data_IF_649752463575
#
_entry.id   IF_649752463575
#
_cell.length_a   1.000
_cell.length_b   1.000
_cell.length_c   1.000
_cell.angle_alpha   90.00
_cell.angle_beta   90.00
_cell.angle_gamma   90.00
#
_symmetry.space_group_name_H-M   'P 1'
#
loop_
_entity.id
_entity.type
_entity.pdbx_description
1 polymer ?
#
# COMPACT_ATOMS: atom_id res chain seq x y z
N UNK A 1 -12.47 -39.15 0.16
CA UNK A 1 -12.50 -38.52 -1.27
C UNK A 1 -13.96 -38.14 -1.89
N UNK A 2 -13.75 -36.60 -1.73
CA UNK A 2 -14.29 -35.76 -2.31
C UNK A 2 -13.33 -34.63 -2.98
N UNK A 3 -13.63 -35.27 -4.58
CA UNK A 3 -13.19 -34.65 -5.65
C UNK A 3 -14.01 -33.25 -6.29
N UNK A 4 -14.18 -32.73 -5.62
CA UNK A 4 -14.93 -31.18 -5.98
C UNK A 4 -14.13 -31.01 -6.99
N UNK A 5 -15.33 -31.15 -8.36
CA UNK A 5 -15.19 -30.86 -9.34
C UNK A 5 -15.03 -29.20 -9.81
N UNK A 6 -13.86 -28.15 -8.88
CA UNK A 6 -13.95 -27.38 -9.17
C UNK A 6 -13.59 -27.19 -10.63
N UNK A 7 -14.40 -26.62 -11.76
CA UNK A 7 -14.02 -25.92 -13.20
C UNK A 7 -12.94 -24.77 -12.41
N UNK A 8 -11.77 -25.74 -13.47
CA UNK A 8 -10.32 -24.79 -13.03
C UNK A 8 -10.40 -23.69 -13.96
N UNK A 9 -10.85 -22.86 -13.49
CA UNK A 9 -11.05 -21.29 -14.52
C UNK A 9 -9.60 -21.35 -14.53
N UNK A 10 -8.94 -21.22 -15.40
CA UNK A 10 -7.69 -20.60 -15.32
C UNK A 10 -7.56 -19.43 -15.75
N UNK A 11 -7.28 -18.56 -15.30
CA UNK A 11 -6.58 -16.69 -15.70
C UNK A 11 -5.36 -16.70 -15.88
N UNK A 12 -4.82 -16.60 -17.34
CA UNK A 12 -3.37 -16.37 -17.63
C UNK A 12 -3.37 -14.59 -17.44
N UNK A 13 -4.08 -14.39 -18.45
CA UNK A 13 -4.37 -12.52 -18.07
C UNK A 13 -5.24 -11.99 -17.71
N UNK A 14 -5.00 -10.49 -16.40
CA UNK A 14 -5.81 -9.69 -15.60
C UNK A 14 -5.43 -8.74 -16.01
N UNK A 15 -6.26 -7.09 -15.49
CA UNK A 15 -6.00 -5.84 -15.55
C UNK A 15 -6.66 -5.60 -14.51
N UNK A 16 -6.07 -5.09 -13.68
CA UNK A 16 -5.40 -4.45 -12.44
C UNK A 16 -5.67 -2.92 -12.26
N UNK A 17 -6.11 -2.22 -11.77
CA UNK A 17 -5.79 -0.69 -11.19
C UNK A 17 -4.79 -0.94 -10.06
N UNK A 18 -3.70 -0.59 -9.68
CA UNK A 18 -2.96 -0.25 -8.61
C UNK A 18 -2.64 0.84 -8.43
N UNK A 19 -2.76 1.29 -7.26
CA UNK A 19 -2.17 2.55 -6.23
C UNK A 19 -1.27 2.15 -5.35
N UNK A 20 -0.14 3.13 -5.21
CA UNK A 20 0.89 2.91 -3.94
C UNK A 20 -0.22 4.02 -2.80
N UNK A 21 0.30 3.55 -2.07
CA UNK A 21 -0.09 4.66 -0.56
C UNK A 21 0.06 6.72 -0.83
N UNK A 22 -0.47 7.21 -0.54
CA UNK A 22 -0.47 8.35 -0.20
C UNK A 22 0.97 8.69 0.78
N UNK A 23 1.54 9.70 0.57
CA UNK A 23 2.00 9.79 1.85
C UNK A 23 1.74 10.84 2.85
N UNK A 24 2.01 10.91 4.18
CA UNK A 24 0.96 11.88 5.20
C UNK A 24 1.57 12.65 5.05
N UNK A 25 -0.06 13.83 5.59
CA UNK A 25 0.55 15.04 5.50
C UNK A 25 1.28 15.57 6.78
N UNK A 26 2.64 16.80 6.46
CA UNK A 26 2.97 17.28 7.70
C UNK A 26 1.71 17.84 8.36
N UNK A 27 2.33 18.25 10.05
CA UNK A 27 1.59 18.83 10.56
C UNK A 27 2.40 20.43 10.78
N UNK A 28 1.42 21.23 11.41
CA UNK A 28 2.36 23.09 11.72
C UNK A 28 1.35 22.69 13.20
N UNK A 29 2.71 22.99 14.08
CA UNK A 29 2.09 23.25 15.43
C UNK A 29 3.23 23.99 15.93
N UNK A 30 2.85 23.84 17.37
CA UNK A 30 3.64 24.64 18.62
C UNK A 30 3.31 24.57 19.63
N UNK A 31 4.27 24.64 20.79
CA UNK A 31 4.86 23.87 22.00
C UNK A 31 4.34 25.05 23.14
N UNK A 32 3.21 24.47 23.47
CA UNK A 32 2.55 25.32 24.66
C UNK A 32 3.09 24.47 25.85
N UNK A 33 3.40 25.52 26.85
CA UNK A 33 4.12 24.88 28.15
C UNK A 33 3.64 26.01 28.71
N UNK A 34 2.89 25.92 30.60
CA UNK A 34 2.06 26.59 31.27
C UNK A 34 3.14 28.04 31.85
N UNK A 35 4.53 28.13 32.06
CA UNK A 35 5.53 29.08 31.98
C UNK A 35 6.28 29.07 30.59
N UNK A 36 5.76 28.96 29.58
CA UNK A 36 6.50 29.47 28.42
C UNK A 36 5.79 30.43 27.92
N UNK A 37 6.00 31.70 27.46
CA UNK A 37 4.60 32.24 26.50
C UNK A 37 4.62 31.92 25.14
N UNK A 38 6.25 31.67 24.88
CA UNK A 38 6.12 31.63 23.23
C UNK A 38 7.29 29.94 23.07
N UNK A 39 6.74 29.36 23.27
CA UNK A 39 6.86 27.56 22.86
C UNK A 39 7.62 27.71 21.32
N UNK A 40 8.56 27.32 20.63
CA UNK A 40 8.83 27.40 19.50
C UNK A 40 8.26 25.86 18.60
N UNK A 41 8.03 25.59 16.97
CA UNK A 41 7.07 25.20 16.12
C UNK A 41 7.80 23.51 17.05
N UNK A 42 6.61 22.55 16.95
CA UNK A 42 6.98 21.04 16.90
C UNK A 42 6.08 20.24 16.23
N UNK A 43 5.88 20.97 15.38
CA UNK A 43 5.21 20.51 14.32
C UNK A 43 5.68 18.86 13.80
N UNK A 44 5.44 17.87 13.45
CA UNK A 44 5.99 16.20 13.10
C UNK A 44 5.60 16.13 11.54
N UNK A 45 6.67 15.56 10.81
CA UNK A 45 6.47 15.19 9.29
C UNK A 45 5.66 14.02 9.08
N UNK A 46 4.97 13.67 8.37
CA UNK A 46 3.66 12.89 7.33
C UNK A 46 4.59 11.42 7.73
N UNK A 47 3.85 10.67 7.76
CA UNK A 47 4.49 9.37 7.41
C UNK A 47 4.71 9.12 6.16
N UNK A 48 5.74 8.07 5.11
CA UNK A 48 5.71 7.42 4.17
C UNK A 48 4.43 6.96 3.58
N UNK A 49 3.78 6.46 2.27
CA UNK A 49 3.00 6.08 1.86
C UNK A 49 3.36 4.80 1.48
N UNK A 50 2.64 3.27 1.94
CA UNK A 50 3.26 2.21 1.19
C UNK A 50 3.42 2.04 -0.16
N UNK A 51 4.24 1.39 -0.24
CA UNK A 51 4.40 0.61 -1.95
C UNK A 51 3.52 -0.50 -2.39
N UNK A 52 3.54 -1.05 -3.67
CA UNK A 52 2.87 -2.16 -4.05
C UNK A 52 4.04 -2.89 -4.57
N UNK A 53 4.48 -3.79 -3.93
CA UNK A 53 5.48 -4.76 -4.69
C UNK A 53 4.65 -6.28 -5.17
N UNK A 54 5.02 -6.41 -6.69
CA UNK A 54 4.48 -7.85 -6.93
C UNK A 54 5.82 -9.09 -6.71
N UNK A 55 5.33 -9.71 -5.81
CA UNK A 55 6.82 -10.74 -5.86
C UNK A 55 5.69 -12.21 -6.25
N UNK A 56 7.00 -12.87 -7.10
CA UNK A 56 6.64 -14.07 -7.54
C UNK A 56 6.55 -14.87 -6.81
N UNK A 57 5.71 -16.58 -6.20
CA UNK A 57 5.51 -17.38 -5.78
C UNK A 57 5.35 -18.28 -6.54
N UNK A 58 6.17 -19.44 -6.22
CA UNK A 58 6.27 -20.68 -6.86
C UNK A 58 4.42 -21.80 -6.92
N UNK A 59 4.17 -21.90 -5.75
CA UNK A 59 3.07 -22.10 -5.18
C UNK A 59 1.50 -21.88 -5.76
N UNK A 60 1.81 -20.74 -6.47
CA UNK A 60 0.72 -20.11 -7.58
C UNK A 60 1.08 -20.65 -9.00
N UNK A 61 -0.34 -21.14 -9.22
CA UNK A 61 -0.26 -21.72 -10.44
C UNK A 61 -1.32 -20.35 -11.28
N UNK A 62 -2.46 -19.50 -11.09
CA UNK A 62 -3.29 -18.99 -11.62
C UNK A 62 -3.51 -17.69 -11.28
N UNK A 63 -3.39 -16.55 -11.39
CA UNK A 63 -4.07 -14.71 -11.53
C UNK A 63 -5.47 -14.83 -10.93
N UNK A 64 -6.78 -15.80 -10.72
CA UNK A 64 -7.96 -15.61 -10.58
C UNK A 64 -7.92 -15.14 -8.89
N UNK A 65 -7.23 -14.98 -8.07
CA UNK A 65 -6.82 -13.83 -7.17
C UNK A 65 -7.52 -12.29 -7.02
N UNK A 66 -6.86 -12.18 -8.46
CA UNK A 66 -6.89 -10.76 -9.35
C UNK A 66 -8.16 -10.45 -9.34
N UNK A 67 -8.98 -11.62 -10.16
CA UNK A 67 -10.28 -11.46 -11.19
C UNK A 67 -11.44 -10.74 -10.17
N UNK A 68 -11.43 -10.31 -8.84
CA UNK A 68 -12.46 -9.53 -8.09
C UNK A 68 -12.06 -8.24 -7.85
N UNK A 69 -10.74 -8.32 -7.93
CA UNK A 69 -10.27 -6.83 -7.06
C UNK A 69 -9.67 -5.86 -8.16
N UNK A 70 -10.53 -5.03 -8.71
CA UNK A 70 -10.78 -4.35 -9.11
C UNK A 70 -9.14 -2.86 -9.03
N UNK A 71 -9.53 -2.95 -7.79
CA UNK A 71 -8.50 -1.40 -7.18
C UNK A 71 -7.79 -1.92 -6.21
N UNK A 72 -6.13 -2.06 -6.33
CA UNK A 72 -5.62 -2.98 -5.10
C UNK A 72 -4.76 -1.22 -4.88
N UNK A 73 -4.44 -1.29 -3.59
CA UNK A 73 -4.49 -0.12 -2.88
C UNK A 73 -3.28 -0.35 -1.48
N UNK A 74 -1.88 0.02 -1.63
CA UNK A 74 -0.96 0.12 -0.21
C UNK A 74 -1.74 1.12 1.04
N UNK A 75 -1.44 0.86 2.08
CA UNK A 75 -1.64 1.54 3.15
C UNK A 75 -1.22 2.97 2.79
N UNK A 76 -1.95 4.17 3.67
CA UNK A 76 -1.30 6.02 3.26
C UNK A 76 -0.93 5.63 4.33
N UNK A 77 0.55 6.61 4.57
CA UNK A 77 0.93 7.17 5.48
C UNK A 77 0.31 8.21 6.46
N UNK A 78 0.93 8.12 7.87
CA UNK A 78 -0.09 8.69 8.84
C UNK A 78 0.05 10.26 8.83
N UNK A 79 -0.88 11.21 9.34
CA UNK A 79 -0.07 12.57 9.65
C UNK A 79 1.06 12.81 10.40
N UNK A 80 1.65 13.78 10.45
CA UNK A 80 2.35 14.26 11.44
C UNK A 80 2.00 14.61 12.77
N UNK A 81 2.00 14.73 14.48
CA UNK A 81 1.55 14.98 15.36
C UNK A 81 2.29 16.42 16.24
N UNK A 82 1.69 16.90 16.56
CA UNK A 82 2.59 18.03 17.57
C UNK A 82 3.53 16.92 18.56
N UNK A 83 4.76 17.96 19.12
CA UNK A 83 5.56 17.20 20.15
C UNK A 83 6.58 16.64 19.02
N UNK A 84 6.76 17.17 17.85
CA UNK A 84 7.85 17.03 16.26
C UNK A 84 7.80 15.38 16.37
N UNK A 85 6.44 14.93 16.49
CA UNK A 85 5.69 13.29 16.26
C UNK A 85 5.64 13.14 15.13
N UNK A 86 6.75 12.28 14.41
CA UNK A 86 6.62 11.14 13.25
C UNK A 86 5.42 10.63 12.91
N UNK A 87 4.51 10.57 11.88
CA UNK A 87 3.59 10.17 11.53
C UNK A 87 4.25 8.73 11.43
N UNK A 88 3.23 7.66 11.36
CA UNK A 88 3.61 6.28 10.83
C UNK A 88 3.76 5.70 9.27
N UNK A 89 4.47 5.34 8.99
CA UNK A 89 4.44 4.81 7.31
C UNK A 89 3.59 3.91 7.11
N UNK A 90 3.04 4.10 6.02
CA UNK A 90 1.67 2.60 5.73
C UNK A 90 2.20 1.63 5.14
N UNK A 91 1.94 0.46 5.32
CA UNK A 91 2.13 -0.82 5.38
C UNK A 91 2.30 -0.75 3.76
N UNK A 92 3.06 -1.64 2.89
CA UNK A 92 3.76 -1.99 1.89
C UNK A 92 2.25 -3.22 1.38
N UNK A 93 1.87 -3.07 0.32
CA UNK A 93 1.27 -4.10 -0.58
C UNK A 93 1.74 -4.96 -1.41
N UNK A 94 1.89 -6.08 -0.50
CA UNK A 94 2.78 -7.29 -1.31
C UNK A 94 1.67 -8.09 -2.00
N UNK A 95 1.28 -8.39 -3.20
CA UNK A 95 0.65 -8.95 -4.06
C UNK A 95 1.73 -9.96 -4.71
N UNK A 96 1.53 -11.40 -4.45
CA UNK A 96 1.92 -12.45 -5.04
C UNK A 96 1.34 -13.21 -6.38
N UNK A 97 2.47 -13.27 -7.13
CA UNK A 97 1.78 -13.99 -8.58
C UNK A 97 2.47 -15.25 -9.00
N UNK A 98 2.23 -15.80 -9.94
CA UNK A 98 3.09 -16.83 -10.76
C UNK A 98 4.41 -16.73 -10.76
N UNK A 99 5.21 -17.29 -10.79
CA UNK A 99 6.55 -17.37 -11.76
C UNK A 99 6.48 -17.25 -12.88
N UNK A 100 7.42 -16.35 -13.79
CA UNK A 100 6.94 -16.07 -15.36
C UNK A 100 5.88 -15.37 -15.37
N UNK A 101 4.85 -14.34 -14.68
CA UNK A 101 4.40 -13.51 -14.93
C UNK A 101 4.75 -12.08 -15.18
N UNK A 102 4.17 -12.16 -16.73
CA UNK A 102 4.98 -10.84 -17.34
C UNK A 102 3.61 -9.37 -17.07
N UNK A 103 4.52 -8.33 -16.48
CA UNK A 103 3.79 -7.08 -15.82
C UNK A 103 3.89 -6.00 -16.86
N UNK A 104 2.72 -5.33 -17.53
CA UNK A 104 3.16 -4.46 -18.72
C UNK A 104 2.18 -3.37 -18.08
N UNK A 105 2.69 -2.16 -18.36
CA UNK A 105 1.39 -0.68 -18.11
C UNK A 105 0.36 -0.73 -19.12
N UNK A 106 -0.71 -0.62 -18.98
CA UNK A 106 -1.93 -0.70 -19.89
C UNK A 106 -1.83 0.42 -20.83
N UNK A 107 -1.58 1.47 -20.01
CA UNK A 107 -1.07 3.05 -20.73
C UNK A 107 0.36 2.95 -21.65
N UNK A 108 1.50 2.63 -21.32
CA UNK A 108 2.67 2.90 -21.79
C UNK A 108 3.63 1.61 -22.12
N UNK A 109 2.86 0.70 -21.97
CA UNK A 109 3.50 -0.53 -23.09
C UNK A 109 4.71 -1.59 -22.04
#
# INVERSE_FOLDING_TARGET
MYTRNHTLMFFDRVVVDISAGKGGNGVIAWRREKYIPKGGPCGGNGGNGGSVILEADIQLSSLEWFRNRRILKAENGVQGGANCRKGRNGQDLVLKVPCGTLVKDTQTG
#
